data_IF_642547019640
#
_entry.id   IF_642547019640
#
_cell.length_a   1.000
_cell.length_b   1.000
_cell.length_c   1.000
_cell.angle_alpha   90.00
_cell.angle_beta   90.00
_cell.angle_gamma   90.00
#
_symmetry.space_group_name_H-M   'P 1'
#
loop_
_entity.id
_entity.type
_entity.pdbx_description
1 polymer ?
#
# COMPACT_ATOMS: atom_id res chain seq x y z
N UNK A 1 -9.53 8.58 7.68
CA UNK A 1 -9.35 8.17 6.61
C UNK A 1 -10.77 9.46 5.61
N UNK A 2 -11.69 8.36 5.59
CA UNK A 2 -13.20 8.90 5.49
C UNK A 2 -13.92 10.38 5.85
N UNK A 3 -12.72 10.90 6.57
CA UNK A 3 -13.51 12.30 7.07
C UNK A 3 -12.96 13.62 5.98
N UNK A 4 -11.53 12.63 5.24
CA UNK A 4 -10.52 13.20 4.33
C UNK A 4 -11.21 13.30 2.99
N UNK A 5 -11.21 11.83 2.51
CA UNK A 5 -11.53 11.46 1.74
C UNK A 5 -12.74 10.97 0.81
N UNK A 6 -13.38 10.64 1.69
CA UNK A 6 -14.78 10.41 1.74
C UNK A 6 -15.03 8.84 1.94
N UNK A 7 -16.48 8.32 1.78
CA UNK A 7 -16.44 7.10 1.46
C UNK A 7 -15.83 6.07 0.81
N UNK A 8 -15.43 6.59 -0.59
CA UNK A 8 -15.04 6.70 -1.68
C UNK A 8 -13.29 6.32 -1.31
N UNK A 9 -12.69 6.20 -0.50
CA UNK A 9 -11.35 6.39 0.09
C UNK A 9 -10.73 4.61 -0.40
N UNK A 10 -9.75 4.18 -1.22
CA UNK A 10 -9.41 3.23 -1.10
C UNK A 10 -7.95 3.20 -0.21
N UNK A 11 -7.82 2.20 0.56
CA UNK A 11 -6.86 2.14 1.33
C UNK A 11 -6.09 0.73 0.98
N UNK A 12 -4.96 0.85 0.94
CA UNK A 12 -3.85 0.02 0.78
C UNK A 12 -2.87 -0.05 1.84
N UNK A 13 -3.31 -1.20 2.46
CA UNK A 13 -1.96 -1.64 3.78
C UNK A 13 -0.89 -2.26 3.44
N UNK A 14 0.41 -1.59 3.94
CA UNK A 14 1.30 -2.44 3.66
C UNK A 14 1.43 -3.45 4.13
N UNK A 15 2.08 -4.90 2.73
CA UNK A 15 2.02 -6.23 2.80
C UNK A 15 3.61 -6.47 3.49
N UNK A 16 4.42 -5.38 3.57
CA UNK A 16 5.91 -6.28 4.37
C UNK A 16 5.36 -6.00 5.75
N UNK A 17 4.98 -4.60 6.35
CA UNK A 17 4.39 -5.18 7.47
C UNK A 17 3.15 -6.14 8.58
N UNK A 18 2.73 -6.03 6.78
CA UNK A 18 1.51 -7.45 7.20
C UNK A 18 2.12 -8.94 7.65
N UNK A 19 2.68 -9.17 6.76
CA UNK A 19 3.66 -10.30 6.78
C UNK A 19 4.73 -10.34 8.00
N UNK A 20 5.27 -8.55 8.62
CA UNK A 20 6.01 -8.95 10.19
C UNK A 20 5.10 -9.12 10.72
N UNK A 21 4.15 -8.71 11.15
CA UNK A 21 2.81 -8.70 12.02
C UNK A 21 2.71 -10.62 12.38
N UNK A 22 1.97 -11.44 10.90
CA UNK A 22 1.84 -12.34 11.01
C UNK A 22 3.08 -13.49 11.58
N UNK A 23 4.12 -13.07 11.12
CA UNK A 23 5.50 -13.70 11.76
C UNK A 23 5.44 -13.89 12.93
N UNK A 24 5.31 -12.64 13.82
CA UNK A 24 5.66 -12.51 15.40
C UNK A 24 4.91 -13.28 16.28
N UNK A 25 3.85 -13.95 15.53
CA UNK A 25 2.79 -14.81 16.24
C UNK A 25 3.70 -16.63 16.14
N UNK A 26 4.70 -16.69 15.27
CA UNK A 26 4.89 -17.81 14.38
C UNK A 26 6.24 -18.14 15.40
N UNK A 27 6.31 -19.40 15.52
CA UNK A 27 7.59 -20.25 16.01
C UNK A 27 8.50 -20.17 15.17
N UNK A 28 9.71 -19.61 15.35
CA UNK A 28 11.19 -19.60 14.50
C UNK A 28 10.89 -20.19 13.47
N UNK A 29 10.99 -21.55 13.82
CA UNK A 29 11.07 -22.76 12.54
C UNK A 29 10.14 -22.63 11.38
N UNK A 30 8.89 -21.75 12.08
CA UNK A 30 7.76 -22.11 10.87
C UNK A 30 8.05 -20.05 9.86
N UNK A 31 8.78 -19.33 10.65
CA UNK A 31 8.24 -17.81 9.68
C UNK A 31 8.60 -17.56 8.63
N UNK A 32 10.80 -18.38 8.82
CA UNK A 32 10.72 -17.86 6.97
C UNK A 32 9.94 -18.50 5.81
N UNK A 33 9.54 -20.08 5.96
CA UNK A 33 8.24 -20.64 5.32
C UNK A 33 7.38 -20.13 5.10
N UNK A 34 6.78 -19.42 6.10
CA UNK A 34 5.27 -18.47 5.85
C UNK A 34 5.42 -16.98 5.26
N UNK A 35 6.52 -16.45 5.34
CA UNK A 35 6.83 -14.83 4.91
C UNK A 35 7.50 -15.57 3.65
N UNK A 36 7.63 -16.14 3.47
CA UNK A 36 7.93 -16.71 1.90
C UNK A 36 6.86 -17.10 0.94
N UNK A 37 5.82 -17.71 1.38
CA UNK A 37 4.43 -18.13 1.05
C UNK A 37 3.43 -16.81 0.73
N UNK A 38 3.98 -16.35 1.77
CA UNK A 38 3.22 -15.03 2.22
C UNK A 38 3.53 -14.01 0.57
N UNK A 39 4.61 -13.84 0.52
CA UNK A 39 5.34 -12.82 -0.27
C UNK A 39 4.88 -13.53 -1.82
N UNK A 40 4.77 -15.00 -2.25
CA UNK A 40 4.80 -15.28 -3.44
C UNK A 40 3.42 -15.11 -3.59
N UNK A 41 2.33 -15.16 -2.55
CA UNK A 41 1.16 -15.15 -3.18
C UNK A 41 0.31 -13.74 -3.56
N UNK A 42 1.68 -12.83 -2.68
CA UNK A 42 1.59 -11.09 -3.14
C UNK A 42 2.22 -11.00 -4.36
N UNK A 43 2.99 -11.99 -5.13
CA UNK A 43 3.36 -11.69 -5.87
C UNK A 43 2.95 -12.28 -7.27
N UNK A 44 1.50 -12.43 -7.09
CA UNK A 44 0.81 -12.97 -8.24
C UNK A 44 -0.08 -12.19 -8.99
N UNK A 45 -0.21 -12.09 -10.37
CA UNK A 45 -0.34 -10.92 -11.07
C UNK A 45 -1.96 -10.83 -11.13
N UNK A 46 -2.85 -12.10 -10.85
CA UNK A 46 -4.55 -11.74 -10.38
C UNK A 46 -5.17 -11.78 -9.03
N UNK A 47 -5.63 -10.86 -8.82
CA UNK A 47 -6.58 -10.59 -7.30
C UNK A 47 -7.00 -11.88 -6.61
N UNK A 48 -7.74 -12.21 -7.79
CA UNK A 48 -8.33 -13.79 -6.96
C UNK A 48 -7.92 -14.86 -6.90
N UNK A 49 -6.36 -15.20 -7.70
CA UNK A 49 -5.45 -16.14 -6.96
C UNK A 49 -4.53 -15.49 -5.80
N UNK A 50 -4.03 -14.10 -5.38
CA UNK A 50 -3.69 -14.07 -4.75
C UNK A 50 -4.64 -14.27 -3.27
N UNK A 51 -5.97 -13.59 -3.63
CA UNK A 51 -6.90 -13.54 -2.12
C UNK A 51 -6.76 -15.15 -1.91
N UNK A 52 -7.01 -16.34 -2.69
CA UNK A 52 -7.11 -17.58 -2.27
C UNK A 52 -5.52 -18.35 -1.71
N UNK A 53 -4.60 -17.93 -2.08
CA UNK A 53 -3.46 -18.45 -1.86
C UNK A 53 -2.99 -17.78 -0.56
N UNK A 54 -3.65 -16.44 -0.31
CA UNK A 54 -3.45 -15.88 1.85
C UNK A 54 -4.56 -16.59 2.44
N UNK A 55 -5.79 -16.73 1.42
CA UNK A 55 -6.80 -17.77 2.76
C UNK A 55 -6.39 -19.33 2.57
N UNK A 56 -5.84 -19.97 1.72
CA UNK A 56 -5.06 -21.23 2.15
C UNK A 56 -4.39 -21.28 3.33
N UNK A 57 -3.46 -19.81 3.25
CA UNK A 57 -2.02 -19.69 4.24
C UNK A 57 -3.01 -19.47 5.83
N UNK A 58 -4.15 -19.02 5.52
CA UNK A 58 -4.92 -18.44 6.78
C UNK A 58 -4.93 -19.25 7.76
N UNK A 59 -5.96 -20.74 6.75
CA UNK A 59 -6.47 -22.03 7.32
C UNK A 59 -5.67 -22.68 7.63
N UNK A 60 -4.34 -22.58 7.28
CA UNK A 60 -3.44 -23.51 7.80
C UNK A 60 -2.65 -22.62 9.47
N UNK A 61 -2.64 -21.42 9.21
CA UNK A 61 -2.36 -20.56 10.18
C UNK A 61 -2.84 -20.78 11.64
N UNK A 62 -4.41 -21.33 11.35
CA UNK A 62 -5.27 -21.75 12.24
C UNK A 62 -5.65 -22.51 12.77
N UNK A 63 -4.65 -23.71 12.38
CA UNK A 63 -4.28 -24.94 13.92
C UNK A 63 -2.93 -24.77 14.11
N UNK A 64 -2.48 -23.48 13.32
CA UNK A 64 -0.49 -23.64 14.53
C UNK A 64 -0.85 -22.56 15.82
N UNK A 65 -1.18 -21.20 15.34
CA UNK A 65 -1.65 -20.25 15.68
C UNK A 65 -2.37 -19.02 15.45
N UNK A 66 -3.96 -19.14 16.00
CA UNK A 66 -5.15 -18.21 15.80
C UNK A 66 -4.71 -16.87 15.70
N UNK A 67 -3.34 -16.29 16.67
CA UNK A 67 -3.26 -15.02 16.37
C UNK A 67 -2.98 -14.56 15.28
N UNK A 68 -1.99 -15.46 14.65
CA UNK A 68 -1.02 -15.46 13.26
C UNK A 68 -2.56 -15.38 12.69
N UNK A 69 -3.20 -16.54 12.44
CA UNK A 69 -4.48 -16.03 11.52
C UNK A 69 -5.50 -14.95 11.83
N UNK A 70 -5.50 -14.28 12.84
CA UNK A 70 -6.44 -13.28 13.02
C UNK A 70 -5.66 -12.07 12.57
N UNK A 71 -4.37 -12.08 12.43
CA UNK A 71 -3.37 -11.00 12.23
C UNK A 71 -3.31 -10.94 10.83
N UNK A 72 -3.38 -11.99 9.79
CA UNK A 72 -3.55 -11.95 8.22
C UNK A 72 -4.75 -11.67 7.71
N UNK A 73 -5.76 -11.97 8.65
CA UNK A 73 -7.12 -11.78 8.02
C UNK A 73 -8.13 -10.82 8.86
N UNK A 74 -7.50 -9.69 9.27
CA UNK A 74 -7.03 -8.32 9.28
C UNK A 74 -6.88 -7.90 9.04
N UNK A 75 -7.86 -6.66 8.07
CA UNK A 75 -7.35 -5.88 6.35
C UNK A 75 -6.53 -6.63 5.23
N UNK A 76 -6.95 -8.01 5.36
CA UNK A 76 -6.50 -8.71 4.39
C UNK A 76 -6.96 -8.06 2.86
N UNK A 77 -8.44 -7.71 3.09
CA UNK A 77 -8.53 -7.17 1.26
C UNK A 77 -7.96 -5.71 1.35
N UNK A 78 -7.41 -4.84 1.99
CA UNK A 78 -6.84 -3.74 2.26
C UNK A 78 -5.49 -4.02 1.89
N UNK A 79 -4.76 -5.39 1.75
CA UNK A 79 -3.29 -5.81 1.34
C UNK A 79 -3.30 -5.52 -0.08
N UNK A 80 -4.83 -5.60 -0.78
CA UNK A 80 -4.84 -5.99 -2.01
C UNK A 80 -5.91 -5.63 -2.87
N UNK A 81 -5.37 -4.51 -2.42
CA UNK A 81 -6.47 -3.26 -2.80
C UNK A 81 -6.05 -2.64 -4.63
N UNK A 82 -4.47 -2.71 -4.77
CA UNK A 82 -4.01 -2.40 -5.70
C UNK A 82 -3.83 -3.69 -6.90
N UNK A 83 -4.24 -4.86 -6.53
CA UNK A 83 -4.29 -6.07 -6.95
C UNK A 83 -5.61 -5.83 -7.97
N UNK A 84 -6.93 -5.58 -6.77
CA UNK A 84 -8.19 -4.92 -7.17
C UNK A 84 -8.55 -4.24 -8.08
N UNK A 85 -8.01 -3.09 -8.14
CA UNK A 85 -7.51 -2.03 -9.34
C UNK A 85 -6.59 -2.37 -10.31
N UNK A 86 -6.28 -3.50 -10.78
CA UNK A 86 -5.46 -3.95 -11.61
C UNK A 86 -4.95 -3.25 -12.22
N UNK A 87 -3.99 -2.94 -10.89
CA UNK A 87 -3.11 -2.26 -11.49
C UNK A 87 -1.35 -3.24 -11.65
N UNK A 88 -1.03 -2.78 -12.89
CA UNK A 88 0.52 -3.64 -12.75
C UNK A 88 1.32 -4.03 -12.48
N UNK A 89 2.16 -5.33 -12.18
CA UNK A 89 3.24 -5.77 -11.32
C UNK A 89 4.28 -5.00 -10.92
N UNK A 90 4.77 -3.81 -11.97
CA UNK A 90 5.99 -2.79 -11.43
C UNK A 90 5.43 -1.88 -10.55
N UNK A 91 4.41 -1.28 -11.07
CA UNK A 91 3.88 -0.03 -9.87
C UNK A 91 2.91 -0.75 -8.87
N UNK A 92 2.19 -1.72 -8.56
CA UNK A 92 1.90 -2.59 -7.89
C UNK A 92 2.82 -2.83 -6.85
N UNK A 93 4.22 -3.58 -6.94
CA UNK A 93 4.80 -3.77 -5.81
C UNK A 93 5.27 -1.93 -5.10
N UNK A 94 5.27 -0.99 -5.56
CA UNK A 94 5.42 0.28 -5.23
C UNK A 94 5.00 0.40 -4.26
N UNK A 95 3.33 0.84 -4.63
CA UNK A 95 2.31 0.72 -4.00
C UNK A 95 1.98 -0.12 -2.79
N UNK A 96 2.47 -0.98 -3.19
CA UNK A 96 2.07 -2.37 -1.90
C UNK A 96 2.99 -2.01 -0.14
N UNK A 97 3.45 -1.04 -0.11
CA UNK A 97 4.64 -0.70 1.07
C UNK A 97 4.82 0.55 0.59
N UNK A 98 4.82 0.64 2.35
CA UNK A 98 5.18 2.08 2.72
C UNK A 98 6.47 2.44 3.07
N UNK A 99 7.41 2.01 2.33
CA UNK A 99 8.78 2.44 2.14
C UNK A 99 9.00 3.58 1.15
N UNK A 100 8.34 4.45 0.51
CA UNK A 100 8.33 5.44 0.15
C UNK A 100 8.15 7.24 0.92
N UNK A 101 6.89 6.23 1.94
CA UNK A 101 6.24 7.59 3.32
C UNK A 101 7.90 7.23 4.13
N UNK A 102 8.09 6.11 4.55
CA UNK A 102 9.30 5.84 5.61
C UNK A 102 10.29 6.63 5.24
N UNK A 103 10.79 6.25 4.03
CA UNK A 103 11.94 7.32 3.39
C UNK A 103 11.66 8.60 3.52
N UNK A 104 10.63 9.57 3.12
CA UNK A 104 10.22 10.85 3.65
C UNK A 104 10.69 11.23 4.63
N UNK A 105 9.83 10.35 5.54
CA UNK A 105 9.46 10.74 7.15
C UNK A 105 10.80 11.04 8.22
N UNK A 106 11.66 10.03 7.60
CA UNK A 106 12.78 9.56 7.80
C UNK A 106 14.09 10.86 7.44
N UNK A 107 13.58 11.48 6.74
CA UNK A 107 14.52 12.74 5.74
C UNK A 107 13.68 13.67 6.96
N UNK A 108 12.85 13.60 7.29
CA UNK A 108 12.00 14.95 8.06
C UNK A 108 12.55 14.57 9.49
N UNK A 109 12.60 13.45 9.91
CA UNK A 109 13.43 12.85 11.31
C UNK A 109 14.49 13.39 11.68
N UNK A 110 15.26 13.18 10.27
CA UNK A 110 17.30 13.77 10.33
C UNK A 110 17.21 15.15 10.08
N UNK A 111 16.72 16.10 9.71
CA UNK A 111 16.31 17.39 9.77
C UNK A 111 15.98 18.36 10.84
N UNK A 112 15.01 17.52 11.66
CA UNK A 112 14.05 17.83 13.02
C UNK A 112 15.11 17.37 14.03
N UNK A 113 15.97 16.79 13.71
CA UNK A 113 16.97 15.99 14.88
C UNK A 113 17.55 16.55 15.87
N UNK A 114 17.73 17.99 15.77
CA UNK A 114 18.10 19.04 16.87
C UNK A 114 17.44 19.51 17.44
N UNK A 115 16.33 19.42 17.17
CA UNK A 115 15.11 20.27 17.82
C UNK A 115 14.65 19.50 19.26
N UNK A 116 15.46 19.78 20.33
CA UNK A 116 15.32 19.26 21.27
C UNK A 116 13.70 19.29 21.78
N UNK A 117 13.55 20.82 22.01
CA UNK A 117 11.95 21.18 22.55
C UNK A 117 11.51 21.94 21.62
N UNK A 118 9.79 21.25 21.44
CA UNK A 118 9.01 21.75 20.36
C UNK A 118 8.01 22.94 21.50
N UNK A 119 7.69 23.96 21.06
CA UNK A 119 6.76 24.90 21.26
C UNK A 119 5.85 24.64 20.12
N UNK A 120 4.80 25.55 20.83
CA UNK A 120 3.42 25.58 20.71
C UNK A 120 3.45 26.26 19.48
N UNK A 121 2.01 26.46 18.56
CA UNK A 121 2.19 26.94 17.72
C UNK A 121 2.46 26.44 16.49
N UNK A 122 3.24 27.22 15.25
CA UNK A 122 3.65 26.77 14.02
C UNK A 122 5.01 25.66 13.72
N UNK A 123 6.01 25.41 15.06
CA UNK A 123 6.75 25.65 14.98
C UNK A 123 7.49 23.53 14.10
N UNK A 124 6.29 23.10 14.75
CA UNK A 124 5.88 21.58 14.35
C UNK A 124 5.84 21.92 12.42
N UNK A 125 5.04 22.38 12.39
CA UNK A 125 4.79 22.05 11.51
C UNK A 125 5.82 23.08 10.03
N UNK A 126 6.33 23.89 10.83
CA UNK A 126 7.53 24.71 9.56
C UNK A 126 8.67 23.75 9.87
N UNK A 127 9.18 22.85 10.46
CA UNK A 127 10.36 21.94 11.15
C UNK A 127 9.80 20.49 9.95
N UNK A 128 8.46 20.21 9.97
CA UNK A 128 7.77 18.98 9.18
C UNK A 128 7.90 19.73 7.55
N UNK A 129 7.25 20.70 6.89
CA UNK A 129 7.19 21.67 5.86
C UNK A 129 8.89 21.75 5.26
N UNK A 130 9.72 21.89 5.88
CA UNK A 130 11.36 21.94 5.77
C UNK A 130 11.48 20.82 5.37
N UNK A 131 11.39 19.70 6.44
CA UNK A 131 11.97 18.31 5.77
C UNK A 131 11.35 17.45 5.23
N UNK A 132 9.74 17.82 4.65
CA UNK A 132 9.29 17.33 3.18
C UNK A 132 9.89 17.97 2.25
N UNK A 133 10.22 19.15 2.21
CA UNK A 133 10.69 19.96 0.70
C UNK A 133 11.79 19.52 0.56
N UNK A 134 13.08 19.00 2.10
CA UNK A 134 14.25 18.66 1.48
C UNK A 134 14.24 16.89 0.87
N UNK A 135 13.25 16.41 1.72
CA UNK A 135 13.06 14.89 1.07
C UNK A 135 12.84 15.14 -0.60
N UNK A 136 11.55 16.11 -1.05
CA UNK A 136 10.98 16.28 -1.97
C UNK A 136 12.74 16.26 -3.35
N UNK A 137 13.61 17.02 -2.59
CA UNK A 137 14.95 17.67 -3.76
C UNK A 137 15.64 15.90 -3.84
N UNK A 138 15.13 14.56 -3.05
CA UNK A 138 15.78 13.36 -3.39
C UNK A 138 14.57 12.39 -4.30
N UNK A 139 13.44 13.00 -4.40
CA UNK A 139 12.48 12.02 -5.03
C UNK A 139 12.69 11.62 -6.28
N UNK A 140 12.16 10.41 -6.76
CA UNK A 140 12.78 9.88 -8.14
C UNK A 140 11.33 9.38 -8.57
N UNK A 141 11.57 9.34 -10.58
CA UNK A 141 10.25 8.79 -10.77
C UNK A 141 10.04 7.56 -10.01
N UNK A 142 8.61 7.20 -9.96
CA UNK A 142 8.56 5.72 -9.81
C UNK A 142 8.04 4.78 -10.64
N UNK A 143 8.87 3.56 -10.83
CA UNK A 143 8.50 2.38 -11.36
C UNK A 143 7.46 2.43 -11.76
N UNK A 144 6.96 1.69 -13.13
CA UNK A 144 5.57 1.91 -13.33
C UNK A 144 4.89 3.24 -13.64
N UNK A 145 5.54 4.51 -13.40
CA UNK A 145 4.81 5.63 -13.61
C UNK A 145 3.72 5.22 -14.45
N UNK A 146 4.24 4.92 -15.72
CA UNK A 146 3.20 4.75 -16.54
C UNK A 146 2.07 4.34 -16.45
N UNK A 147 1.70 3.66 -15.73
CA UNK A 147 0.69 2.99 -15.09
C UNK A 147 -0.52 4.11 -14.35
N UNK A 148 -0.04 5.22 -13.59
CA UNK A 148 -0.55 6.03 -12.83
C UNK A 148 -1.80 6.58 -13.31
N UNK A 149 -1.83 6.76 -14.89
CA UNK A 149 -3.23 7.31 -15.37
C UNK A 149 -3.82 6.45 -15.18
N UNK A 150 -3.95 5.50 -15.48
CA UNK A 150 -4.79 4.05 -15.28
C UNK A 150 -5.03 3.94 -13.49
N UNK A 151 -4.53 4.14 -12.78
CA UNK A 151 -4.85 4.08 -11.29
C UNK A 151 -5.49 5.19 -11.29
N UNK A 152 -5.46 6.46 -11.65
CA UNK A 152 -6.33 7.37 -11.49
C UNK A 152 -7.75 7.66 -12.09
N UNK A 153 -7.80 6.84 -12.84
CA UNK A 153 -8.96 6.14 -13.45
C UNK A 153 -9.37 5.33 -13.19
N UNK A 154 -9.01 4.18 -12.33
CA UNK A 154 -9.61 3.45 -11.34
C UNK A 154 -10.36 3.88 -9.91
N UNK A 155 -9.31 4.32 -9.60
CA UNK A 155 -9.54 5.60 -8.38
C UNK A 155 -10.88 6.55 -8.72
N UNK A 156 -11.21 7.02 -10.05
CA UNK A 156 -11.76 8.19 -9.72
C UNK A 156 -12.72 7.97 -10.98
N UNK A 157 -13.84 6.60 -11.31
CA UNK A 157 -14.38 6.58 -12.83
C UNK A 157 -15.40 7.52 -12.97
N UNK A 158 -16.06 8.00 -11.98
CA UNK A 158 -17.18 9.16 -12.83
C UNK A 158 -16.20 10.48 -13.81
N UNK A 159 -15.04 10.36 -13.04
CA UNK A 159 -14.13 11.45 -14.12
C UNK A 159 -14.09 11.29 -15.19
N UNK A 160 -14.05 10.14 -15.57
CA UNK A 160 -13.63 9.72 -17.23
C UNK A 160 -15.03 10.71 -18.23
N UNK A 161 -14.13 11.38 -19.47
CA UNK A 161 -15.00 11.65 -20.80
C UNK A 161 -15.63 10.36 -20.51
N UNK A 162 -16.79 10.94 -20.54
CA UNK A 162 -17.97 9.87 -21.72
C UNK A 162 -17.40 10.21 -22.80
N UNK A 163 -16.78 8.89 -23.44
CA UNK A 163 -16.66 8.96 -25.16
C UNK A 163 -18.22 8.98 -26.01
N UNK A 164 -18.01 10.18 -26.44
CA UNK A 164 -19.10 10.28 -27.27
C UNK A 164 -19.03 9.06 -28.20
N UNK A 165 -20.17 8.01 -28.46
CA UNK A 165 -20.09 7.15 -29.35
C UNK A 165 -20.93 7.98 -30.41
N UNK A 166 -20.49 8.75 -31.43
CA UNK A 166 -20.76 9.27 -32.64
C UNK A 166 -20.99 7.91 -33.61
N UNK A 167 -22.49 7.54 -33.15
CA UNK A 167 -22.64 6.55 -34.04
C UNK A 167 -22.94 7.75 -35.33
N UNK A 168 -22.07 6.63 -36.24
CA UNK A 168 -21.90 7.20 -38.06
C UNK A 168 -22.98 6.55 -38.27
N UNK A 169 -24.27 7.64 -38.78
CA UNK A 169 -25.31 6.96 -39.36
C UNK A 169 -25.02 6.58 -40.78
N UNK A 170 -24.66 5.62 -41.42
CA UNK A 170 -24.20 5.47 -42.91
C UNK A 170 -25.30 5.77 -43.90
N UNK A 171 -25.84 6.56 -44.77
CA UNK A 171 -27.10 6.79 -45.36
C UNK A 171 -26.66 6.12 -46.72
#
# INVERSE_FOLDING_TARGET
MERVFGEQAEVQRCQIHKRRNVKEYLPENCQKDYDRRMRNAYAMNHYAEAKEALQKIFRQLERINPSAARSLEEGLEETLTVHRLGIGAVLRRKLATTNPIESCLSTVQRVARNVKRWREGDQPLRWTATGLLEAEKKFRRIKGYQEILLLKERLNPSRLPQKEVRTVEVA
#
